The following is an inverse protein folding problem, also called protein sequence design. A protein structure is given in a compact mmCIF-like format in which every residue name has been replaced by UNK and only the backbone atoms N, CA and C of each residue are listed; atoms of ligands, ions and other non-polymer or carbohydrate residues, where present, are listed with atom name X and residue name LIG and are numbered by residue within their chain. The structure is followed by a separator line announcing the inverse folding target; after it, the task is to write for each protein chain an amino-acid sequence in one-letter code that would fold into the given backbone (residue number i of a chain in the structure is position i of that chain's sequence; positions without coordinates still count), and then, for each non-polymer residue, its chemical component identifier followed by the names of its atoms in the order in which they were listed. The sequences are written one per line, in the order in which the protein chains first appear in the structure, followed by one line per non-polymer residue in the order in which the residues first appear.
data_IF_319112539815
#
_entry.id   IF_319112539815
#
_cell.length_a   1.000
_cell.length_b   1.000
_cell.length_c   1.000
_cell.angle_alpha   90.00
_cell.angle_beta   90.00
_cell.angle_gamma   90.00
#
_symmetry.space_group_name_H-M   'P 1'
#
loop_
_entity.id
_entity.type
_entity.pdbx_description
1 polymer ?
#
# COMPACT_ATOMS: atom_id res chain seq x y z
N UNK A 1 2.02 0.59 -27.92
CA UNK A 1 1.70 1.26 -27.08
C UNK A 1 2.36 2.59 -26.02
N UNK A 2 2.26 3.61 -26.33
CA UNK A 2 2.78 4.99 -26.01
C UNK A 2 3.39 4.78 -24.68
N UNK A 3 4.34 5.16 -23.94
CA UNK A 3 5.43 5.13 -22.83
C UNK A 3 4.75 6.29 -22.39
N UNK A 4 4.01 7.81 -22.58
CA UNK A 4 3.75 8.68 -22.04
C UNK A 4 2.16 8.03 -21.68
N UNK A 5 1.69 7.48 -22.20
CA UNK A 5 0.38 6.80 -21.66
C UNK A 5 -0.11 6.32 -20.87
N UNK A 6 0.88 5.22 -20.51
CA UNK A 6 1.28 4.16 -19.47
C UNK A 6 2.01 4.95 -18.40
N UNK A 7 2.96 6.11 -18.46
CA UNK A 7 3.19 7.11 -17.39
C UNK A 7 2.15 7.15 -16.50
N UNK A 8 1.13 8.14 -17.42
CA UNK A 8 -0.09 8.66 -16.98
C UNK A 8 -1.12 7.64 -16.09
N UNK A 9 -1.17 6.89 -17.04
CA UNK A 9 -2.10 5.74 -15.99
C UNK A 9 -1.10 5.07 -14.84
N UNK A 10 -0.22 5.36 -14.92
CA UNK A 10 0.54 4.77 -12.87
C UNK A 10 1.41 5.90 -12.01
N UNK A 11 0.78 6.94 -12.21
CA UNK A 11 1.30 8.18 -11.92
C UNK A 11 0.45 8.33 -10.27
N UNK A 12 -0.82 7.93 -10.34
CA UNK A 12 -1.58 8.18 -9.20
C UNK A 12 -0.98 6.66 -8.31
N UNK A 13 -0.38 5.85 -8.83
CA UNK A 13 -0.07 4.39 -8.65
C UNK A 13 0.99 4.00 -7.87
N UNK A 14 1.85 5.54 -8.02
CA UNK A 14 3.57 5.22 -7.87
C UNK A 14 3.83 5.96 -6.87
N UNK A 15 4.91 6.22 -6.54
CA UNK A 15 5.48 7.24 -5.23
C UNK A 15 5.92 8.41 -6.04
N UNK A 16 5.59 9.33 -5.81
CA UNK A 16 6.26 10.85 -6.47
C UNK A 16 7.51 11.28 -6.89
N UNK A 17 8.04 10.87 -5.65
CA UNK A 17 9.83 10.81 -5.66
C UNK A 17 10.22 9.93 -6.88
N UNK A 18 9.30 9.28 -7.35
CA UNK A 18 10.33 8.20 -8.49
C UNK A 18 9.77 8.78 -10.04
N UNK A 19 9.10 9.29 -10.22
CA UNK A 19 8.73 9.66 -11.34
C UNK A 19 9.49 9.77 -12.38
N UNK A 20 10.91 10.44 -12.33
CA UNK A 20 11.63 10.54 -13.15
C UNK A 20 12.25 9.69 -13.50
N UNK A 21 12.86 8.58 -12.59
CA UNK A 21 13.12 7.45 -12.80
C UNK A 21 12.10 6.27 -13.52
N UNK A 22 11.45 6.57 -13.04
CA UNK A 22 9.91 5.70 -14.03
C UNK A 22 9.90 5.99 -15.56
N UNK A 23 9.81 7.41 -15.59
CA UNK A 23 9.56 7.76 -16.97
C UNK A 23 11.05 7.66 -17.59
N UNK A 24 11.94 7.59 -17.10
CA UNK A 24 12.97 7.12 -18.26
C UNK A 24 13.04 5.78 -18.12
N UNK A 25 12.56 5.04 -17.19
CA UNK A 25 12.76 3.25 -17.75
C UNK A 25 11.79 2.99 -18.86
N UNK A 26 10.38 3.50 -18.63
CA UNK A 26 9.17 3.57 -19.55
C UNK A 26 9.80 4.04 -21.10
N UNK A 27 10.30 4.71 -21.45
CA UNK A 27 11.11 5.25 -22.59
C UNK A 27 11.87 4.79 -23.16
N UNK A 28 12.54 3.48 -22.45
CA UNK A 28 13.77 3.07 -23.05
C UNK A 28 13.04 1.21 -22.85
N UNK A 29 11.70 1.06 -22.61
CA UNK A 29 11.37 -0.04 -22.24
C UNK A 29 10.78 -0.87 -23.89
N UNK A 30 10.65 -2.20 -24.11
CA UNK A 30 10.31 -2.41 -25.14
C UNK A 30 8.75 -2.58 -25.28
N UNK A 31 8.00 -2.15 -26.33
CA UNK A 31 6.78 -2.35 -26.56
C UNK A 31 5.47 -4.13 -25.83
N UNK A 32 6.18 -5.06 -25.69
CA UNK A 32 5.97 -5.95 -24.93
C UNK A 32 6.17 -5.96 -23.40
N UNK A 33 7.18 -4.82 -22.63
CA UNK A 33 7.23 -4.76 -21.50
C UNK A 33 6.08 -3.66 -21.39
N UNK A 34 5.99 -2.98 -22.00
CA UNK A 34 4.99 -1.90 -21.92
C UNK A 34 3.38 -2.26 -21.52
N UNK A 35 3.37 -3.23 -22.89
CA UNK A 35 1.91 -3.89 -22.62
C UNK A 35 1.65 -4.86 -21.73
N UNK A 36 2.90 -5.50 -21.01
CA UNK A 36 2.87 -6.36 -19.66
C UNK A 36 2.23 -5.70 -18.58
N UNK A 37 3.36 -4.27 -18.88
CA UNK A 37 2.75 -3.81 -17.25
C UNK A 37 1.09 -3.10 -17.47
N UNK A 38 0.44 -2.90 -18.57
CA UNK A 38 -0.83 -2.02 -18.90
C UNK A 38 -1.58 -3.53 -18.81
N UNK A 39 -1.30 -4.74 -18.77
CA UNK A 39 -2.09 -6.16 -17.75
C UNK A 39 -2.18 -6.46 -16.51
N UNK A 40 -1.09 -6.01 -16.17
CA UNK A 40 -0.75 -5.96 -14.63
C UNK A 40 -1.57 -5.48 -13.02
N UNK A 41 -2.05 -6.49 -12.84
CA UNK A 41 -3.07 -5.97 -11.77
C UNK A 41 -1.86 -4.99 -10.56
N UNK A 42 -1.92 -3.49 -11.06
CA UNK A 42 -1.74 -3.28 -9.69
C UNK A 42 -2.64 -2.63 -8.98
N UNK A 43 -2.26 -2.44 -7.45
CA UNK A 43 -3.22 -2.61 -6.73
C UNK A 43 -3.78 -0.95 -6.53
N UNK A 44 -5.09 -0.31 -5.94
CA UNK A 44 -5.60 1.05 -6.03
C UNK A 44 -4.70 1.26 -4.52
N UNK A 45 -4.66 2.52 -4.76
CA UNK A 45 -4.16 3.23 -2.81
C UNK A 45 -5.18 3.55 -1.83
N UNK A 46 -6.60 3.71 -3.13
CA UNK A 46 -7.75 4.62 -2.28
C UNK A 46 -8.58 3.20 -1.65
N UNK A 47 -8.60 2.25 -2.35
CA UNK A 47 -9.12 1.20 -2.07
C UNK A 47 -8.39 0.60 -0.88
N UNK A 48 -6.77 0.68 -0.76
CA UNK A 48 -5.91 0.25 0.52
C UNK A 48 -6.28 0.95 2.02
N UNK A 49 -6.57 2.37 1.53
CA UNK A 49 -6.78 3.82 2.16
C UNK A 49 -8.45 3.10 2.76
N UNK A 50 -9.47 2.81 2.23
CA UNK A 50 -11.08 2.23 2.74
C UNK A 50 -10.60 1.33 3.61
N UNK A 51 -9.85 0.57 3.20
CA UNK A 51 -9.80 -1.11 3.91
C UNK A 51 -8.85 -0.98 5.49
N UNK A 52 -8.13 0.69 5.13
CA UNK A 52 -7.33 1.01 6.16
C UNK A 52 -8.06 1.24 7.47
N UNK A 53 -9.50 2.36 7.21
CA UNK A 53 -10.23 3.41 7.75
C UNK A 53 -11.14 1.95 8.73
N UNK A 54 -11.89 1.41 7.76
CA UNK A 54 -12.69 -0.04 7.89
C UNK A 54 -12.51 -1.00 8.77
N UNK A 55 -11.17 -1.71 7.94
CA UNK A 55 -10.61 -2.85 8.35
C UNK A 55 -9.11 -3.06 9.01
N UNK A 56 -8.66 -1.62 9.11
CA UNK A 56 -7.40 -1.89 9.45
C UNK A 56 -6.53 -2.22 10.47
N UNK A 57 -7.60 -1.94 11.74
CA UNK A 57 -7.25 -1.94 12.99
C UNK A 57 -7.25 -3.58 13.11
N UNK A 58 -7.95 -4.60 12.24
CA UNK A 58 -7.49 -6.56 12.21
C UNK A 58 -6.37 -6.70 10.99
N UNK A 59 -5.52 -5.53 10.35
CA UNK A 59 -4.82 -5.95 9.45
C UNK A 59 -5.14 -6.46 7.64
N UNK A 60 -6.62 -5.72 7.89
CA UNK A 60 -7.45 -6.42 6.35
C UNK A 60 -6.67 -5.74 5.30
N UNK A 61 -6.19 -4.22 5.47
CA UNK A 61 -5.26 -3.28 4.41
C UNK A 61 -3.66 -4.12 4.41
N UNK A 62 -3.23 -4.71 5.32
CA UNK A 62 -1.74 -5.36 4.62
C UNK A 62 -2.43 -6.40 3.94
N UNK A 63 -3.60 -7.55 4.58
CA UNK A 63 -3.85 -8.72 3.61
C UNK A 63 -3.87 -7.89 2.07
N UNK A 64 -4.68 -7.02 1.60
CA UNK A 64 -5.04 -6.39 0.46
C UNK A 64 -3.59 -6.28 0.16
N UNK A 65 -2.69 -5.22 0.54
CA UNK A 65 -1.29 -5.10 -0.04
C UNK A 65 -0.62 -6.26 -0.34
N UNK A 66 -0.86 -7.36 0.19
CA UNK A 66 -0.09 -8.87 -0.01
C UNK A 66 1.24 -8.99 1.29
N UNK A 67 1.01 -8.17 2.26
CA UNK A 67 2.14 -7.79 3.30
C UNK A 67 1.28 -9.14 4.35
N UNK A 68 1.26 -10.02 3.95
CA UNK A 68 1.52 -10.81 5.13
C UNK A 68 1.70 -10.73 6.59
N UNK A 69 2.74 -10.93 6.45
CA UNK A 69 3.45 -10.57 8.13
C UNK A 69 3.40 -9.73 8.93
N UNK A 70 3.54 -8.11 8.50
CA UNK A 70 2.33 -7.08 9.35
C UNK A 70 0.99 -7.53 9.17
N UNK A 71 0.12 -8.39 8.36
CA UNK A 71 -1.12 -8.63 8.70
C UNK A 71 -1.18 -9.50 10.03
N UNK A 72 -0.16 -10.32 9.86
CA UNK A 72 -0.57 -11.20 10.76
C UNK A 72 -0.39 -10.40 12.28
N UNK A 73 1.13 -9.87 12.28
CA UNK A 73 1.08 -8.79 13.62
C UNK A 73 0.03 -7.80 13.97
N UNK A 74 -0.72 -7.17 13.14
CA UNK A 74 -1.80 -6.75 13.95
C UNK A 74 -2.75 -7.41 14.00
N UNK A 75 -3.11 -8.27 13.52
CA UNK A 75 -4.38 -8.92 14.16
C UNK A 75 -3.80 -9.84 16.02
N UNK A 76 -3.02 -9.99 15.77
CA UNK A 76 -1.86 -10.65 16.95
C UNK A 76 -2.09 -9.08 18.39
N UNK A 77 -1.70 -7.83 17.58
CA UNK A 77 -1.51 -6.53 18.52
C UNK A 77 -3.45 -6.12 19.08
N UNK A 78 -3.85 -6.51 17.74
CA UNK A 78 -5.22 -6.29 17.96
C UNK A 78 -6.33 -6.94 19.05
N UNK A 79 -5.88 -8.22 18.89
CA UNK A 79 -6.47 -9.21 20.40
C UNK A 79 -6.14 -8.81 21.08
N UNK A 80 -4.49 -8.60 21.61
CA UNK A 80 -4.21 -8.22 22.91
C UNK A 80 -4.64 -6.69 23.52
N UNK A 81 -4.80 -5.73 22.44
CA UNK A 81 -5.35 -4.05 22.69
C UNK A 81 -7.18 -4.59 23.28
N UNK A 82 -7.36 -5.81 22.67
CA UNK A 82 -8.87 -5.94 22.75
C UNK A 82 -9.09 -6.50 24.29
N UNK A 83 -8.18 -7.56 24.22
CA UNK A 83 -8.14 -8.11 26.18
C UNK A 83 -7.67 -7.08 26.90
N UNK A 84 -6.81 -6.20 27.17
CA UNK A 84 -5.96 -5.15 28.01
C UNK A 84 -7.22 -4.17 28.82
N UNK A 85 -7.85 -3.65 27.02
CA UNK A 85 -8.96 -2.51 26.74
C UNK A 85 -9.85 -3.49 28.18
N UNK A 86 -10.69 -4.89 27.62
CA UNK A 86 -11.68 -5.21 28.32
C UNK A 86 -11.64 -5.30 29.48
N UNK A 87 -10.25 -5.82 30.18
CA UNK A 87 -9.82 -6.55 31.68
C UNK A 87 -9.45 -5.06 32.56
N UNK A 88 -8.25 -3.83 31.98
CA UNK A 88 -8.18 -3.02 32.73
C UNK A 88 -8.82 -1.94 32.70
N UNK A 89 -9.81 -1.74 32.22
CA UNK A 89 -10.86 -0.31 32.01
C UNK A 89 -9.93 0.98 31.83
N UNK A 90 -8.86 1.08 31.45
CA UNK A 90 -8.19 2.06 31.12
C UNK A 90 -8.32 3.07 30.00
N UNK A 91 -9.03 3.87 29.87
CA UNK A 91 -9.68 4.93 29.28
C UNK A 91 -8.49 5.52 28.19
N UNK A 92 -7.25 5.79 29.08
CA UNK A 92 -6.50 6.70 28.55
C UNK A 92 -5.50 6.15 27.34
N UNK A 93 -5.43 4.79 27.06
CA UNK A 93 -5.06 4.07 25.61
C UNK A 93 -5.49 4.62 24.69
N UNK A 94 -7.21 5.21 24.65
CA UNK A 94 -7.55 5.42 23.26
C UNK A 94 -6.74 6.54 22.20
N UNK A 95 -6.43 7.84 22.97
CA UNK A 95 -5.13 8.71 22.30
C UNK A 95 -4.37 7.83 21.53
N UNK A 96 -3.51 7.02 22.62
CA UNK A 96 -2.58 6.21 21.65
C UNK A 96 -2.78 5.58 20.51
N UNK A 97 -3.85 5.15 20.59
CA UNK A 97 -4.51 4.34 19.93
C UNK A 97 -4.78 4.43 18.39
N UNK A 98 -5.34 6.02 18.75
CA UNK A 98 -5.93 6.84 17.76
C UNK A 98 -4.88 7.23 16.68
N UNK A 99 -3.86 7.98 17.22
CA UNK A 99 -2.38 8.26 16.87
C UNK A 99 -1.45 7.40 15.91
N UNK A 100 -1.44 6.43 16.37
CA UNK A 100 -1.23 4.44 15.80
C UNK A 100 -2.06 4.16 14.57
N UNK A 101 -3.16 4.62 14.52
CA UNK A 101 -4.12 4.18 13.32
C UNK A 101 -3.88 5.52 12.39
N UNK A 102 -3.89 6.42 12.77
CA UNK A 102 -3.16 7.83 11.82
C UNK A 102 -1.58 7.65 11.17
N UNK A 103 -1.12 7.35 11.46
CA UNK A 103 0.90 6.48 11.43
C UNK A 103 0.34 5.75 10.80
N UNK A 104 -0.19 4.30 11.07
CA UNK A 104 -0.54 3.66 10.21
C UNK A 104 -1.04 3.28 9.15
N UNK A 105 -2.25 4.43 8.37
CA UNK A 105 -2.52 4.80 7.03
C UNK A 105 -1.69 5.37 6.29
N UNK A 106 -0.84 6.16 6.31
CA UNK A 106 -0.11 6.81 6.42
C UNK A 106 1.13 5.83 5.15
N UNK A 107 1.58 4.87 6.37
CA UNK A 107 1.84 3.90 6.00
C UNK A 107 1.61 2.78 5.06
N UNK A 108 0.08 2.25 5.26
CA UNK A 108 -0.52 1.74 3.91
C UNK A 108 -0.34 2.82 2.99
N UNK A 109 -0.70 4.25 2.71
CA UNK A 109 -0.92 4.47 1.41
C UNK A 109 0.76 4.06 0.93
N UNK A 110 2.07 4.63 1.33
CA UNK A 110 3.29 4.84 0.73
C UNK A 110 3.44 3.04 0.81
N UNK A 111 3.04 2.46 1.21
CA UNK A 111 3.67 0.57 0.82
C UNK A 111 3.31 0.40 -0.19
N UNK A 112 1.90 0.72 -0.44
CA UNK A 112 0.72 0.34 -2.01
C UNK A 112 1.62 0.88 -3.04
N UNK A 113 1.81 2.64 -3.00
CA UNK A 113 2.57 3.04 -4.16
C UNK A 113 4.25 2.00 -4.20
N UNK A 114 4.68 1.69 -3.02
CA UNK A 114 6.32 1.11 -3.38
C UNK A 114 6.44 -0.66 -3.76
N UNK A 115 5.06 -0.99 -3.23
CA UNK A 115 5.27 -2.73 -4.35
C UNK A 115 4.73 -2.30 -5.76
N UNK A 116 3.35 -1.62 -5.97
CA UNK A 116 3.00 -1.30 -7.39
C UNK A 116 4.47 -1.44 -8.28
N UNK A 117 4.94 0.08 -7.43
CA UNK A 117 6.47 0.36 -8.21
C UNK A 117 7.29 -1.06 -8.43
N UNK A 118 7.71 -1.84 -7.17
CA UNK A 118 8.40 -2.91 -7.38
C UNK A 118 8.08 -3.85 -8.79
N UNK A 119 6.58 -3.63 -8.68
CA UNK A 119 6.17 -5.23 -9.89
C UNK A 119 6.62 -4.68 -11.39
N UNK A 120 6.14 -3.19 -11.35
CA UNK A 120 6.67 -2.68 -12.92
C UNK A 120 8.11 -2.80 -12.94
N UNK A 121 9.07 -2.25 -11.95
CA UNK A 121 10.50 -2.59 -12.07
C UNK A 121 10.84 -4.45 -12.67
N UNK A 122 10.41 -4.67 -11.99
CA UNK A 122 10.90 -6.22 -12.22
C UNK A 122 10.02 -6.81 -13.28
N UNK A 123 9.93 -5.62 -14.48
CA UNK A 123 9.00 -6.07 -15.67
C UNK A 123 9.67 -5.51 -16.91
N UNK A 124 10.33 -4.35 -16.36
CA UNK A 124 11.06 -3.02 -16.93
C UNK A 124 12.79 -3.61 -16.63
N UNK A 125 13.14 -4.54 -15.96
CA UNK A 125 14.36 -4.94 -16.10
C UNK A 125 14.73 -6.32 -17.12
#
# INVERSE_FOLDING_TARGET
MDANSVFLSLKDKTPSNKWSELQQKLFNASEEALSQIALTPLKSNIVALVIGIFFGWCGADRFYIGDKKIAFAKIALFVFIVVVVTVTQIDTLRLIITLYVLVDLYFVWKETKKRNLSKIYSILD
#
